data_IF_749125587431
#
_entry.id   IF_749125587431
#
_cell.length_a   1.000
_cell.length_b   1.000
_cell.length_c   1.000
_cell.angle_alpha   90.00
_cell.angle_beta   90.00
_cell.angle_gamma   90.00
#
_symmetry.space_group_name_H-M   'P 1'
#
loop_
_entity.id
_entity.type
_entity.pdbx_description
1 polymer ?
#
# COMPACT_ATOMS: atom_id res chain seq x y z
N UNK A 1 -30.99 -50.99 -0.79
CA UNK A 1 -31.33 -49.87 -1.16
C UNK A 1 -30.85 -48.73 -0.46
N UNK A 2 -29.95 -47.86 -0.68
CA UNK A 2 -30.06 -46.45 -0.86
C UNK A 2 -29.52 -45.62 0.38
N UNK A 3 -27.82 -46.17 1.06
CA UNK A 3 -26.97 -45.15 1.65
C UNK A 3 -25.68 -45.02 0.77
N UNK A 4 -25.65 -43.96 -0.27
CA UNK A 4 -24.59 -43.89 -0.98
C UNK A 4 -24.41 -41.69 -1.85
N UNK A 5 -25.24 -41.04 -0.59
CA UNK A 5 -24.55 -39.56 -0.95
C UNK A 5 -24.37 -39.16 0.78
N UNK A 6 -23.49 -40.22 1.48
CA UNK A 6 -22.58 -39.25 2.24
C UNK A 6 -21.35 -38.17 1.70
N UNK A 7 -21.68 -37.31 0.86
CA UNK A 7 -20.86 -36.44 0.18
C UNK A 7 -20.48 -35.53 1.35
N UNK A 8 -18.58 -36.31 1.52
CA UNK A 8 -17.84 -35.64 2.49
C UNK A 8 -18.01 -33.87 2.30
N UNK A 9 -18.78 -33.06 3.70
CA UNK A 9 -18.85 -31.81 3.60
C UNK A 9 -17.30 -31.75 3.17
N UNK A 10 -16.18 -30.71 2.65
CA UNK A 10 -14.94 -30.13 3.04
C UNK A 10 -14.99 -29.48 4.04
N UNK A 11 -13.81 -29.85 4.42
CA UNK A 11 -13.50 -29.99 6.35
C UNK A 11 -13.34 -27.76 6.11
N UNK A 12 -14.42 -27.59 7.16
CA UNK A 12 -14.19 -26.45 7.56
C UNK A 12 -13.09 -25.48 7.44
N UNK A 13 -12.92 -24.52 6.61
CA UNK A 13 -11.35 -23.83 7.02
C UNK A 13 -11.08 -23.69 7.97
N UNK A 14 -9.76 -23.72 8.96
CA UNK A 14 -9.41 -23.64 10.52
C UNK A 14 -9.99 -22.27 10.61
N UNK A 15 -10.77 -21.77 11.41
CA UNK A 15 -10.93 -20.24 12.20
C UNK A 15 -9.76 -19.71 12.33
N UNK A 16 -9.09 -18.63 11.50
CA UNK A 16 -8.16 -17.86 11.75
C UNK A 16 -8.17 -16.85 13.49
N UNK A 17 -6.50 -16.94 13.80
CA UNK A 17 -7.21 -16.15 15.06
C UNK A 17 -7.83 -14.76 14.51
N UNK A 18 -7.68 -14.31 13.77
CA UNK A 18 -8.29 -12.93 13.04
C UNK A 18 -9.69 -12.80 13.53
N UNK A 19 -10.17 -14.24 12.67
CA UNK A 19 -11.56 -14.61 12.52
C UNK A 19 -13.01 -14.61 14.59
N UNK A 20 -11.86 -15.63 15.23
CA UNK A 20 -11.81 -15.54 16.26
C UNK A 20 -12.15 -14.29 16.92
N UNK A 21 -10.99 -12.91 17.11
CA UNK A 21 -10.97 -12.04 17.39
C UNK A 21 -12.37 -10.89 17.16
N UNK A 22 -12.59 -11.22 15.75
CA UNK A 22 -13.60 -10.62 14.85
C UNK A 22 -14.98 -10.91 15.79
N UNK A 23 -15.25 -12.31 16.06
CA UNK A 23 -16.31 -12.66 16.72
C UNK A 23 -16.33 -12.54 18.04
N UNK A 24 -15.51 -12.30 18.28
CA UNK A 24 -14.98 -12.01 20.17
C UNK A 24 -16.25 -10.42 20.16
N UNK A 25 -15.51 -9.81 19.64
CA UNK A 25 -15.55 -8.16 19.09
C UNK A 25 -17.49 -8.10 19.07
N UNK A 26 -17.68 -9.05 17.86
CA UNK A 26 -18.88 -9.07 17.06
C UNK A 26 -19.57 -9.35 18.42
N UNK A 27 -19.80 -10.45 19.04
CA UNK A 27 -20.28 -11.04 20.07
C UNK A 27 -20.28 -9.78 21.35
N UNK A 28 -19.44 -9.22 21.44
CA UNK A 28 -19.43 -7.97 23.19
C UNK A 28 -20.39 -7.04 22.25
N UNK A 29 -20.54 -6.30 21.37
CA UNK A 29 -21.16 -5.03 20.74
C UNK A 29 -22.25 -5.67 20.54
N UNK A 30 -22.85 -7.02 20.34
CA UNK A 30 -24.18 -7.46 20.06
C UNK A 30 -25.02 -7.60 21.86
N UNK A 31 -23.81 -7.90 22.80
CA UNK A 31 -23.84 -8.04 24.17
C UNK A 31 -24.43 -6.36 24.98
N UNK A 32 -23.31 -5.52 24.22
CA UNK A 32 -23.78 -4.26 24.33
C UNK A 32 -24.92 -3.39 23.83
N UNK A 33 -25.05 -3.93 23.07
CA UNK A 33 -26.39 -3.23 22.04
C UNK A 33 -28.19 -3.94 22.98
N UNK A 34 -27.76 -5.49 23.59
CA UNK A 34 -28.48 -5.90 24.28
C UNK A 34 -28.37 -5.28 25.75
N UNK A 35 -27.49 -4.39 26.34
CA UNK A 35 -28.07 -4.17 27.94
C UNK A 35 -28.43 -2.66 27.25
N UNK A 36 -27.84 -1.75 26.36
CA UNK A 36 -28.65 -0.42 26.01
C UNK A 36 -29.73 -0.91 25.82
N UNK A 37 -30.54 -1.47 25.19
CA UNK A 37 -31.91 -1.39 25.00
C UNK A 37 -32.55 -1.99 26.10
N UNK A 38 -32.12 -2.89 27.51
CA UNK A 38 -32.60 -2.84 28.69
C UNK A 38 -32.62 -1.72 29.17
N UNK A 39 -31.55 -1.04 29.06
CA UNK A 39 -31.56 0.20 29.95
C UNK A 39 -32.29 1.78 29.74
N UNK A 40 -32.45 1.48 28.07
CA UNK A 40 -33.76 2.36 28.11
C UNK A 40 -35.08 2.16 28.34
N UNK A 41 -35.66 0.93 28.41
CA UNK A 41 -36.59 0.39 28.66
C UNK A 41 -36.64 0.60 30.23
N UNK A 42 -35.66 1.01 30.72
CA UNK A 42 -35.80 0.80 32.20
C UNK A 42 -35.81 2.40 32.58
N UNK A 43 -35.08 3.59 31.84
CA UNK A 43 -35.30 4.66 32.19
C UNK A 43 -36.63 5.13 31.67
N UNK A 44 -37.19 4.58 30.91
CA UNK A 44 -38.80 5.15 30.26
C UNK A 44 -39.95 4.18 31.28
N UNK A 45 -39.36 3.33 32.34
CA UNK A 45 -40.35 2.59 33.14
C UNK A 45 -39.81 4.26 34.63
N UNK A 46 -38.55 4.51 34.89
CA UNK A 46 -38.38 5.52 35.83
C UNK A 46 -38.80 6.66 35.93
N UNK A 47 -38.82 7.39 33.94
CA UNK A 47 -39.78 8.47 34.04
C UNK A 47 -40.81 7.96 34.17
N UNK A 48 -41.64 7.44 34.10
CA UNK A 48 -43.09 7.42 34.37
C UNK A 48 -43.21 7.05 35.97
N UNK A 49 -42.64 6.04 36.62
CA UNK A 49 -42.69 6.43 38.31
C UNK A 49 -42.43 7.56 38.71
N UNK A 50 -41.69 8.31 38.27
CA UNK A 50 -40.96 9.55 38.45
C UNK A 50 -42.66 10.53 37.91
N UNK A 51 -43.50 10.57 37.07
CA UNK A 51 -43.86 11.55 36.74
C UNK A 51 -45.98 10.81 37.71
N UNK A 52 -45.64 9.48 38.51
CA UNK A 52 -46.67 8.83 39.13
C UNK A 52 -46.31 9.78 40.85
N UNK A 53 -45.16 9.88 41.22
CA UNK A 53 -44.23 10.37 42.29
C UNK A 53 -45.12 11.75 42.18
N UNK A 54 -44.99 12.59 41.34
CA UNK A 54 -45.22 14.01 41.65
C UNK A 54 -46.86 14.16 41.70
N UNK A 55 -47.28 13.48 40.91
CA UNK A 55 -48.74 13.28 40.63
C UNK A 55 -49.40 12.90 42.71
N UNK A 56 -48.55 12.29 42.89
CA UNK A 56 -48.87 11.54 44.28
C UNK A 56 -48.06 12.64 45.66
N UNK A 57 -48.10 14.04 44.53
CA UNK A 57 -47.42 14.77 45.83
C UNK A 57 -45.91 14.63 46.61
N UNK A 58 -44.78 13.67 46.05
CA UNK A 58 -43.79 13.13 46.64
C UNK A 58 -42.58 13.73 45.63
N UNK A 59 -41.92 14.55 46.04
CA UNK A 59 -41.69 15.15 45.15
C UNK A 59 -40.00 15.16 45.32
N UNK A 60 -39.97 14.79 46.56
CA UNK A 60 -38.34 14.51 46.99
C UNK A 60 -37.82 13.06 46.55
N UNK A 61 -38.68 11.98 46.41
CA UNK A 61 -38.81 10.96 45.85
C UNK A 61 -38.76 10.99 44.40
N UNK A 62 -39.30 11.81 43.62
CA UNK A 62 -39.38 12.19 42.07
C UNK A 62 -38.12 12.39 41.64
N UNK A 63 -37.57 13.42 42.54
CA UNK A 63 -36.57 14.03 42.15
C UNK A 63 -35.21 12.87 42.22
N UNK A 64 -35.11 11.79 43.15
CA UNK A 64 -34.20 10.76 43.45
C UNK A 64 -34.24 10.02 42.32
N UNK A 65 -35.40 9.40 41.47
CA UNK A 65 -35.27 8.57 40.43
C UNK A 65 -35.17 9.40 39.13
N UNK A 66 -35.43 10.70 39.40
CA UNK A 66 -34.90 11.46 38.22
C UNK A 66 -33.40 11.91 38.30
N UNK A 67 -32.74 11.36 39.04
CA UNK A 67 -31.54 11.57 39.68
C UNK A 67 -30.54 10.34 39.11
N UNK A 68 -31.17 9.32 39.39
CA UNK A 68 -31.02 8.22 38.73
C UNK A 68 -31.44 7.75 37.69
N UNK A 69 -32.22 8.20 36.82
CA UNK A 69 -32.48 7.85 35.47
C UNK A 69 -31.25 8.84 34.69
N UNK A 70 -30.60 9.96 35.23
CA UNK A 70 -29.47 10.88 34.62
C UNK A 70 -28.61 10.65 34.62
N UNK A 71 -27.94 8.94 35.91
CA UNK A 71 -26.90 8.35 35.84
C UNK A 71 -26.99 7.76 34.83
N UNK A 72 -28.37 6.53 34.68
CA UNK A 72 -28.21 5.47 33.80
C UNK A 72 -27.90 6.13 32.06
N UNK A 73 -28.48 7.25 31.94
CA UNK A 73 -28.33 8.05 30.51
C UNK A 73 -26.58 8.50 30.14
N UNK A 74 -25.92 8.68 31.18
CA UNK A 74 -24.44 9.30 31.43
C UNK A 74 -23.45 7.60 30.98
N UNK A 75 -24.16 6.73 31.61
CA UNK A 75 -23.56 5.29 31.25
C UNK A 75 -23.98 4.73 30.05
N UNK A 76 -25.33 4.96 29.71
CA UNK A 76 -25.90 4.63 28.02
C UNK A 76 -24.94 5.82 27.17
N UNK A 77 -24.38 6.65 27.43
CA UNK A 77 -23.58 8.03 26.43
C UNK A 77 -22.35 6.84 26.10
N UNK A 78 -21.75 6.70 27.88
CA UNK A 78 -20.29 6.01 27.77
C UNK A 78 -20.52 4.95 26.79
N UNK A 79 -21.27 3.86 26.93
CA UNK A 79 -21.66 2.58 26.11
C UNK A 79 -21.66 2.53 25.00
N UNK A 80 -22.68 4.15 24.52
CA UNK A 80 -22.37 3.85 22.86
C UNK A 80 -21.41 4.49 22.43
N UNK A 81 -20.71 5.29 22.95
CA UNK A 81 -18.70 5.60 22.99
C UNK A 81 -17.90 4.21 22.64
N UNK A 82 -18.18 3.52 23.16
CA UNK A 82 -17.61 2.41 23.07
C UNK A 82 -17.88 1.74 22.09
N UNK A 83 -19.13 1.49 22.00
CA UNK A 83 -19.76 0.62 20.85
C UNK A 83 -19.49 1.15 19.48
N UNK A 84 -19.33 2.32 19.42
CA UNK A 84 -18.67 3.00 18.21
C UNK A 84 -16.70 2.46 18.14
N UNK A 85 -15.95 2.05 19.53
CA UNK A 85 -15.07 1.59 19.47
C UNK A 85 -14.49 0.63 18.54
N UNK A 86 -15.69 -0.22 19.36
CA UNK A 86 -15.57 -1.67 18.59
C UNK A 86 -15.88 -2.16 17.45
N UNK A 87 -16.97 -0.95 16.89
CA UNK A 87 -17.32 -1.01 15.23
C UNK A 87 -15.90 -0.52 14.75
N UNK A 88 -15.43 -0.07 15.34
CA UNK A 88 -14.14 0.69 14.39
C UNK A 88 -13.04 -0.16 14.66
N UNK A 89 -12.65 -1.04 15.62
CA UNK A 89 -11.68 -2.37 15.65
C UNK A 89 -12.34 -3.06 15.07
N UNK A 90 -14.05 -4.11 14.98
CA UNK A 90 -13.99 -4.41 13.87
C UNK A 90 -13.89 -4.25 12.45
N UNK A 91 -13.68 -2.87 11.84
CA UNK A 91 -13.12 -2.77 10.45
C UNK A 91 -12.12 -2.08 10.79
N UNK A 92 -11.17 -2.47 10.95
CA UNK A 92 -9.73 -1.88 11.18
C UNK A 92 -9.69 -3.60 11.06
N UNK A 93 -9.60 -4.41 11.82
CA UNK A 93 -9.46 -5.57 11.79
C UNK A 93 -9.82 -6.66 10.39
N UNK A 94 -10.53 -6.60 9.76
CA UNK A 94 -11.31 -6.71 8.56
C UNK A 94 -10.47 -5.87 7.44
N UNK A 95 -9.89 -4.74 7.85
CA UNK A 95 -9.22 -4.25 6.66
C UNK A 95 -7.93 -5.08 6.53
N UNK A 96 -7.38 -5.02 8.32
CA UNK A 96 -5.64 -5.69 8.47
C UNK A 96 -5.97 -7.07 6.79
N UNK A 97 -6.86 -7.65 7.54
CA UNK A 97 -6.90 -9.08 6.60
C UNK A 97 -6.84 -9.11 5.21
N UNK A 98 -7.23 -7.76 4.63
CA UNK A 98 -6.90 -7.63 3.05
C UNK A 98 -5.77 -6.91 3.04
N UNK A 99 -5.27 -5.87 4.09
CA UNK A 99 -3.26 -6.00 3.93
C UNK A 99 -2.61 -6.97 4.19
N UNK A 100 -2.97 -7.93 4.45
CA UNK A 100 -2.33 -9.22 5.00
C UNK A 100 -2.09 -9.66 3.13
N UNK A 101 -3.37 -9.76 2.83
CA UNK A 101 -3.83 -10.67 1.74
C UNK A 101 -2.64 -9.67 0.28
N UNK A 102 -3.25 -8.49 0.26
CA UNK A 102 -2.45 -7.32 -0.68
C UNK A 102 -0.65 -7.61 -0.34
N UNK A 103 -0.24 -7.66 0.59
CA UNK A 103 1.33 -7.89 0.57
C UNK A 103 1.83 -9.07 0.62
N UNK A 104 0.79 -10.14 0.56
CA UNK A 104 1.02 -11.43 0.19
C UNK A 104 0.90 -11.82 -1.63
N UNK A 105 0.22 -11.14 -2.26
CA UNK A 105 -0.12 -10.55 -3.14
C UNK A 105 1.28 -9.97 -3.91
N UNK A 106 1.25 -8.80 -3.48
CA UNK A 106 3.04 -8.47 -3.75
C UNK A 106 4.25 -9.31 -3.66
N UNK A 107 4.09 -9.77 -2.80
CA UNK A 107 4.93 -11.16 -2.30
C UNK A 107 5.24 -12.01 -3.33
N UNK A 108 4.22 -12.63 -3.89
CA UNK A 108 4.33 -13.88 -4.78
C UNK A 108 4.20 -13.30 -6.33
N UNK A 109 3.83 -11.36 -6.38
CA UNK A 109 4.38 -11.11 -7.56
C UNK A 109 5.86 -10.70 -8.10
N UNK A 110 6.39 -10.68 -7.00
CA UNK A 110 8.13 -10.44 -6.61
C UNK A 110 8.78 -11.76 -6.86
N UNK A 111 8.10 -12.47 -6.34
CA UNK A 111 8.56 -13.93 -6.87
C UNK A 111 8.60 -14.41 -8.23
N UNK A 112 7.36 -14.02 -8.72
CA UNK A 112 7.59 -14.03 -10.29
C UNK A 112 8.22 -13.30 -10.68
N UNK A 113 8.46 -11.80 -10.58
CA UNK A 113 9.48 -11.39 -10.90
C UNK A 113 11.06 -11.62 -11.01
N UNK A 114 11.35 -12.27 -9.99
CA UNK A 114 12.48 -12.72 -9.58
C UNK A 114 12.77 -14.12 -10.84
N UNK A 115 11.78 -14.98 -10.66
CA UNK A 115 12.01 -16.13 -11.57
C UNK A 115 11.99 -15.56 -13.01
N UNK A 116 11.02 -14.67 -13.42
CA UNK A 116 11.24 -14.10 -15.00
C UNK A 116 12.93 -13.99 -15.05
N UNK A 117 12.92 -12.75 -14.27
CA UNK A 117 14.64 -12.06 -14.04
C UNK A 117 16.11 -13.33 -14.31
N UNK A 118 15.08 -14.30 -13.66
CA UNK A 118 16.83 -15.91 -13.61
C UNK A 118 16.13 -16.65 -15.36
N UNK A 119 15.02 -16.49 -15.52
CA UNK A 119 14.91 -16.84 -17.19
C UNK A 119 15.51 -15.39 -18.10
N UNK A 120 15.74 -14.54 -17.89
CA UNK A 120 16.41 -13.43 -18.53
C UNK A 120 17.95 -13.96 -18.09
N UNK A 121 18.68 -14.67 -19.16
CA UNK A 121 19.71 -15.12 -18.43
C UNK A 121 21.13 -14.42 -18.18
N UNK A 122 21.66 -14.60 -17.50
CA UNK A 122 22.93 -14.27 -17.43
C UNK A 122 23.53 -14.16 -18.50
N UNK A 123 23.20 -15.06 -19.39
CA UNK A 123 23.52 -15.57 -20.68
C UNK A 123 23.42 -15.18 -21.70
N UNK A 124 22.29 -14.07 -21.45
CA UNK A 124 21.52 -13.24 -22.62
C UNK A 124 21.95 -11.68 -22.02
N UNK A 125 22.61 -11.58 -20.73
CA UNK A 125 23.09 -10.01 -20.48
C UNK A 125 24.73 -10.38 -20.65
N UNK A 126 25.25 -11.44 -20.60
CA UNK A 126 26.46 -11.75 -21.49
C UNK A 126 26.69 -11.44 -22.56
N UNK A 127 25.54 -12.24 -23.26
CA UNK A 127 25.68 -12.15 -25.33
C UNK A 127 25.29 -10.65 -25.10
N UNK A 128 24.75 -9.74 -24.87
CA UNK A 128 24.45 -8.61 -25.24
C UNK A 128 25.60 -7.65 -24.55
N UNK A 129 26.29 -7.97 -23.88
CA UNK A 129 27.57 -7.28 -22.53
C UNK A 129 28.91 -7.99 -24.05
N UNK A 130 28.85 -8.96 -24.09
CA UNK A 130 29.71 -9.14 -25.33
C UNK A 130 29.21 -8.69 -26.78
N UNK A 131 28.53 -8.90 -27.44
CA UNK A 131 27.83 -8.09 -28.33
C UNK A 131 28.68 -6.62 -28.47
N UNK A 132 27.90 -6.55 -27.29
CA UNK A 132 28.59 -4.69 -27.60
C UNK A 132 29.42 -4.20 -27.84
N UNK A 133 30.79 -5.24 -26.39
CA UNK A 133 32.10 -5.01 -26.96
C UNK A 133 32.88 -5.41 -28.08
N UNK A 134 32.58 -5.85 -28.93
CA UNK A 134 32.56 -6.64 -30.07
C UNK A 134 32.28 -5.65 -31.22
N UNK A 135 31.00 -5.16 -30.98
CA UNK A 135 30.71 -3.94 -31.86
C UNK A 135 31.64 -3.09 -31.60
N UNK A 136 32.62 -2.62 -30.51
CA UNK A 136 33.22 -1.34 -30.08
C UNK A 136 34.30 -1.95 -30.51
N UNK A 137 34.70 -2.64 -29.94
CA UNK A 137 36.41 -3.65 -31.06
C UNK A 137 36.42 -3.35 -32.71
N UNK A 138 35.35 -4.14 -33.17
CA UNK A 138 35.05 -3.74 -34.41
C UNK A 138 34.94 -2.49 -34.90
N UNK A 139 34.47 -1.32 -34.25
CA UNK A 139 34.12 -0.25 -34.66
C UNK A 139 35.96 0.56 -34.44
N UNK A 140 36.76 0.22 -33.53
CA UNK A 140 37.84 0.65 -33.07
C UNK A 140 38.89 -0.32 -34.32
N UNK A 141 39.29 -1.41 -34.71
CA UNK A 141 39.27 -1.76 -35.95
C UNK A 141 39.15 -1.33 -37.24
N UNK A 142 37.82 -0.95 -37.85
CA UNK A 142 37.78 -0.11 -38.54
C UNK A 142 38.18 1.20 -38.66
N UNK A 143 38.23 1.77 -37.36
CA UNK A 143 38.95 3.24 -37.02
C UNK A 143 40.22 3.04 -37.28
N UNK A 144 40.97 2.00 -37.26
CA UNK A 144 42.60 1.46 -36.92
C UNK A 144 42.88 1.28 -38.38
N UNK A 145 42.03 0.56 -39.33
CA UNK A 145 42.09 0.24 -40.28
C UNK A 145 42.29 1.25 -41.43
N UNK A 146 41.46 1.97 -41.52
CA UNK A 146 41.03 3.46 -42.05
C UNK A 146 41.83 4.64 -41.38
N UNK A 147 42.94 4.81 -40.26
CA UNK A 147 43.53 5.55 -39.75
C UNK A 147 44.87 5.50 -40.33
N UNK A 148 45.30 4.37 -40.73
CA UNK A 148 46.40 4.07 -41.50
C UNK A 148 46.71 3.66 -43.41
N UNK A 149 44.92 3.94 -43.33
CA UNK A 149 45.04 3.71 -44.92
C UNK A 149 44.46 5.02 -46.10
N UNK A 150 44.56 5.81 -45.21
CA UNK A 150 43.47 7.70 -46.04
C UNK A 150 44.72 8.45 -46.02
N UNK A 151 45.06 8.50 -47.33
CA UNK A 151 46.15 9.75 -47.17
C UNK A 151 46.07 10.87 -46.78
N UNK A 152 47.03 12.12 -46.48
CA UNK A 152 46.50 13.34 -46.05
C UNK A 152 45.09 13.81 -47.17
N UNK A 153 45.76 13.63 -48.29
CA UNK A 153 44.76 14.44 -49.35
C UNK A 153 43.44 13.54 -49.20
N UNK A 154 43.42 12.56 -48.96
CA UNK A 154 41.71 11.87 -48.56
C UNK A 154 41.37 11.99 -47.50
N UNK A 155 41.93 12.40 -46.50
CA UNK A 155 41.18 12.60 -45.18
C UNK A 155 40.70 14.12 -45.49
N UNK A 156 41.41 15.38 -46.43
CA UNK A 156 40.23 16.60 -46.76
C UNK A 156 39.27 16.24 -47.17
N UNK A 157 39.10 15.77 -48.26
CA UNK A 157 38.23 15.62 -49.35
C UNK A 157 36.66 14.89 -48.26
N UNK A 158 37.14 13.77 -47.10
CA UNK A 158 36.48 13.52 -46.27
C UNK A 158 35.83 14.41 -45.44
N UNK A 159 37.09 15.39 -44.93
CA UNK A 159 36.05 16.14 -44.37
C UNK A 159 35.88 17.59 -44.97
N UNK A 160 35.47 17.50 -46.14
CA UNK A 160 35.02 18.48 -47.15
C UNK A 160 33.64 17.58 -46.75
N UNK A 161 33.26 16.83 -47.30
CA UNK A 161 32.24 15.97 -47.77
C UNK A 161 31.43 16.00 -46.05
N UNK A 162 31.92 15.74 -45.34
CA UNK A 162 31.27 15.64 -44.27
C UNK A 162 30.24 16.89 -43.36
N UNK A 163 31.55 17.92 -43.66
CA UNK A 163 31.23 19.56 -43.18
C UNK A 163 29.87 19.42 -44.19
N UNK A 164 29.82 19.38 -46.40
CA UNK A 164 28.42 20.05 -46.43
C UNK A 164 27.37 18.88 -45.80
N UNK A 165 27.58 17.74 -45.28
CA UNK A 165 26.71 17.18 -45.25
C UNK A 165 26.08 17.45 -43.44
N UNK A 166 26.47 17.95 -43.37
CA UNK A 166 26.05 18.39 -41.85
C UNK A 166 25.66 19.98 -41.88
N UNK A 167 26.38 21.07 -42.90
CA UNK A 167 25.83 22.11 -43.76
C UNK A 167 24.02 21.83 -44.13
N UNK A 168 24.05 20.69 -44.93
CA UNK A 168 22.67 20.12 -45.39
C UNK A 168 21.98 19.80 -44.36
N UNK A 169 22.47 18.78 -43.34
CA UNK A 169 21.37 18.49 -42.20
C UNK A 169 21.09 19.42 -41.57
N UNK A 170 22.02 20.59 -41.15
CA UNK A 170 21.85 22.10 -40.46
C UNK A 170 20.28 22.16 -40.17
N UNK A 171 19.13 21.33 -40.68
CA UNK A 171 17.72 21.69 -39.94
C UNK A 171 17.52 20.24 -39.67
N UNK A 172 18.03 19.37 -39.22
CA UNK A 172 17.48 18.46 -37.96
C UNK A 172 16.75 19.08 -36.91
N UNK A 173 15.43 19.25 -37.09
CA UNK A 173 14.48 20.07 -36.28
C UNK A 173 14.11 18.68 -34.83
N UNK A 174 15.10 19.18 -33.68
CA UNK A 174 14.73 18.93 -32.59
C UNK A 174 13.48 18.97 -31.95
N UNK A 175 12.71 17.82 -31.96
CA UNK A 175 11.27 18.30 -30.98
C UNK A 175 11.26 18.80 -29.92
N UNK A 176 10.68 19.70 -30.16
CA UNK A 176 10.38 20.93 -28.40
C UNK A 176 10.58 19.82 -27.45
N UNK A 177 11.07 19.51 -26.66
CA UNK A 177 11.25 18.94 -25.44
C UNK A 177 10.22 19.77 -24.68
N UNK A 178 9.00 18.46 -23.88
CA UNK A 178 8.04 19.07 -23.45
C UNK A 178 8.69 19.84 -21.79
N UNK A 179 8.79 21.08 -21.70
CA UNK A 179 9.47 21.56 -20.31
C UNK A 179 9.00 21.37 -19.02
N UNK A 180 8.06 20.23 -18.90
CA UNK A 180 7.58 19.35 -17.63
C UNK A 180 8.59 18.81 -16.57
N UNK A 181 9.25 19.86 -15.92
CA UNK A 181 9.86 19.89 -14.75
C UNK A 181 9.52 18.82 -13.83
N UNK A 182 10.21 17.31 -14.10
CA UNK A 182 10.43 16.97 -12.82
C UNK A 182 10.61 17.08 -11.78
N UNK A 183 10.66 18.13 -10.91
CA UNK A 183 10.57 18.11 -9.35
C UNK A 183 9.59 16.98 -8.88
N UNK A 184 10.36 16.02 -8.70
CA UNK A 184 10.30 14.94 -7.33
C UNK A 184 11.11 15.14 -6.87
N UNK A 185 11.48 16.15 -5.43
CA UNK A 185 12.73 15.97 -4.70
C UNK A 185 13.24 14.62 -4.26
N UNK A 186 14.71 14.79 -5.03
CA UNK A 186 15.51 13.64 -4.16
C UNK A 186 15.31 14.06 -2.82
N UNK A 187 15.59 13.46 -1.50
CA UNK A 187 15.38 14.48 -0.33
C UNK A 187 16.84 14.33 0.54
N UNK A 188 17.37 15.39 0.54
CA UNK A 188 18.89 15.78 0.80
C UNK A 188 19.57 14.95 1.43
N UNK A 189 18.76 13.91 2.60
CA UNK A 189 19.69 12.85 3.71
C UNK A 189 20.64 11.86 2.98
N UNK A 190 20.42 11.44 1.41
CA UNK A 190 21.38 9.98 1.07
C UNK A 190 22.90 10.81 0.56
N UNK A 191 23.36 12.35 0.70
CA UNK A 191 24.91 12.72 0.06
C UNK A 191 25.37 12.92 1.62
N UNK A 192 24.94 13.42 2.40
CA UNK A 192 25.89 13.73 3.61
C UNK A 192 26.53 12.23 4.03
N UNK A 193 25.85 11.30 4.13
CA UNK A 193 26.42 9.95 4.65
C UNK A 193 27.33 9.90 3.54
N UNK A 194 27.38 9.51 2.27
CA UNK A 194 28.83 8.95 1.14
C UNK A 194 30.13 9.89 1.84
N UNK A 195 30.34 11.48 1.94
CA UNK A 195 31.92 12.21 1.88
C UNK A 195 31.79 12.18 3.22
N UNK A 196 31.52 11.45 4.32
CA UNK A 196 31.91 11.21 5.92
C UNK A 196 32.53 9.72 5.72
N UNK A 197 32.15 8.52 5.30
CA UNK A 197 32.84 7.27 4.77
C UNK A 197 34.26 7.34 3.87
N UNK A 198 34.01 8.90 3.08
CA UNK A 198 35.21 8.68 2.35
C UNK A 198 36.81 9.42 2.95
N UNK A 199 36.27 10.51 3.60
CA UNK A 199 37.17 10.96 4.36
C UNK A 199 38.18 10.38 5.73
N UNK A 200 37.33 9.39 6.30
CA UNK A 200 37.92 8.91 7.27
C UNK A 200 38.63 7.85 6.81
N UNK A 201 38.55 7.38 5.83
CA UNK A 201 39.29 6.51 5.15
C UNK A 201 40.57 6.42 4.35
N UNK A 202 40.89 8.09 4.40
CA UNK A 202 42.52 8.34 3.64
C UNK A 202 43.38 8.84 4.74
#
# INVERSE_FOLDING_TARGET
>A
MGNLFGKQRPALTPVSQQDQAILQLKNQRDKMKQYIRRNEKQMEREKDLAKQLIKANKKDRALLILKRKRYQESMTEKMLQQLDQIERMVSDLEFVVIEQRVVEQLRHGNEVLKRMNQMISVDDIERIMDETKEAAEFQEEISNMLSGKLGEDDLEEVEKEFAKLIENEGELDFPEIPSESLFAKIPDKIEERRERVALEAS
#
